data_IF_530924994917
#
_entry.id   IF_530924994917
#
_cell.length_a   1.000
_cell.length_b   1.000
_cell.length_c   1.000
_cell.angle_alpha   90.00
_cell.angle_beta   90.00
_cell.angle_gamma   90.00
#
_symmetry.space_group_name_H-M   'P 1'
#
loop_
_entity.id
_entity.type
_entity.pdbx_description
1 polymer ?
#
# COMPACT_ATOMS: atom_id res chain seq x y z
N UNK A 1 -1.96 1.49 1.70
CA UNK A 1 -0.48 2.03 1.85
C UNK A 1 0.38 2.52 0.37
N UNK A 2 0.32 1.98 -0.30
CA UNK A 2 0.83 2.54 -1.99
C UNK A 2 -0.09 3.18 -2.69
N UNK A 3 -1.12 3.35 -2.69
CA UNK A 3 -2.40 4.03 -3.34
C UNK A 3 -2.12 5.16 -1.99
N UNK A 4 -2.34 5.27 -0.80
CA UNK A 4 -2.04 6.46 -0.15
C UNK A 4 -0.75 7.59 -0.35
N UNK A 5 0.21 7.12 -0.82
CA UNK A 5 1.79 7.87 -1.08
C UNK A 5 1.43 7.93 -2.69
N UNK A 6 0.76 7.22 -3.47
CA UNK A 6 0.49 8.08 -4.24
C UNK A 6 -0.27 9.17 -4.52
N UNK A 7 -1.63 8.94 -4.13
CA UNK A 7 -2.56 10.30 -3.44
C UNK A 7 -1.57 11.37 -2.82
N UNK A 8 -1.19 11.16 -2.18
CA UNK A 8 -0.28 12.31 -1.64
C UNK A 8 0.78 12.71 -2.25
N UNK A 9 1.94 12.33 -2.98
CA UNK A 9 3.06 12.52 -4.82
C UNK A 9 2.35 12.94 -5.38
N UNK A 10 1.02 12.69 -5.65
CA UNK A 10 0.37 13.50 -6.93
C UNK A 10 -0.97 14.40 -6.33
N UNK A 11 -1.29 14.44 -5.42
CA UNK A 11 -2.68 15.42 -4.95
C UNK A 11 -3.51 15.31 -5.29
N UNK A 12 -3.91 13.94 -5.55
CA UNK A 12 -5.45 13.02 -5.67
C UNK A 12 -5.77 12.67 -3.92
N UNK A 13 -7.14 13.04 -4.18
CA UNK A 13 -8.16 12.75 -3.70
C UNK A 13 -7.68 11.26 -3.09
N UNK A 14 -8.16 10.74 -1.89
CA UNK A 14 -7.27 9.24 -0.95
C UNK A 14 -8.90 8.08 -1.73
N UNK A 15 -9.87 9.06 -2.74
CA UNK A 15 -11.41 8.19 -2.80
C UNK A 15 -10.70 7.95 -4.68
N UNK A 16 -9.98 8.93 -5.37
CA UNK A 16 -10.08 8.85 -6.67
C UNK A 16 -9.15 7.67 -7.31
N UNK A 17 -8.38 7.11 -6.49
CA UNK A 17 -7.80 6.04 -7.01
C UNK A 17 -8.19 4.85 -6.84
N UNK A 18 -7.84 3.72 -7.82
CA UNK A 18 -8.62 2.12 -7.55
C UNK A 18 -7.59 1.76 -7.61
N UNK A 19 -7.63 0.61 -7.49
CA UNK A 19 -6.75 -0.94 -7.89
C UNK A 19 -7.72 -1.64 -8.30
N UNK A 20 -6.56 -2.82 -9.17
CA UNK A 20 -7.36 -4.15 -9.85
C UNK A 20 -5.90 -5.09 -9.76
N UNK A 21 -6.23 -5.73 -9.10
CA UNK A 21 -4.85 -6.78 -8.66
C UNK A 21 -5.18 -8.48 -10.24
N UNK A 22 -4.18 -8.22 -10.32
CA UNK A 22 -3.57 -9.78 -11.25
C UNK A 22 -3.23 -10.84 -10.92
N UNK A 23 -3.57 -11.74 -10.34
CA UNK A 23 -2.80 -12.66 -9.85
C UNK A 23 -2.95 -13.94 -10.32
N UNK A 24 -2.65 -14.93 -10.95
CA UNK A 24 -2.72 -16.40 -11.32
C UNK A 24 -1.59 -17.25 -11.13
N UNK A 25 -2.10 -18.11 -10.02
CA UNK A 25 -0.96 -19.28 -9.16
C UNK A 25 -1.26 -20.81 -9.58
N UNK A 26 -2.11 -20.81 -10.91
CA UNK A 26 -2.34 -22.16 -10.94
C UNK A 26 -1.68 -22.55 -12.75
N UNK A 27 -2.27 -21.53 -13.30
CA UNK A 27 -1.39 -21.57 -14.85
C UNK A 27 -0.16 -21.30 -14.89
N UNK A 28 0.77 -22.02 -15.48
CA UNK A 28 2.43 -21.78 -16.12
C UNK A 28 1.91 -20.75 -17.49
N UNK A 29 1.18 -21.06 -18.18
CA UNK A 29 1.12 -20.44 -19.38
C UNK A 29 0.01 -19.16 -19.34
N UNK A 30 -0.23 -18.50 -18.50
CA UNK A 30 -1.22 -17.53 -18.51
C UNK A 30 -0.66 -16.64 -17.09
N UNK A 31 0.96 -16.71 -16.94
CA UNK A 31 1.08 -15.81 -15.69
C UNK A 31 0.24 -14.12 -15.49
N UNK A 32 -0.09 -14.19 -14.36
CA UNK A 32 -0.51 -12.55 -13.69
C UNK A 32 0.01 -12.19 -12.93
N UNK A 33 0.98 -11.39 -12.69
CA UNK A 33 1.52 -10.77 -11.32
C UNK A 33 1.84 -9.17 -11.30
N UNK A 34 0.36 -8.72 -11.33
CA UNK A 34 0.31 -7.16 -11.98
C UNK A 34 -0.26 -6.57 -11.05
N UNK A 35 -0.35 -5.05 -11.13
CA UNK A 35 -1.38 -4.30 -10.34
C UNK A 35 -1.61 -3.46 -11.05
N UNK A 36 -3.17 -2.89 -11.29
CA UNK A 36 -3.22 -1.64 -12.32
C UNK A 36 -3.95 -0.84 -11.01
N UNK A 37 -3.05 0.71 -11.21
CA UNK A 37 -4.09 1.89 -10.30
C UNK A 37 -4.08 2.80 -11.29
N UNK A 38 -5.45 3.32 -11.09
CA UNK A 38 -6.33 3.85 -12.30
C UNK A 38 -6.76 5.08 -11.27
N UNK A 39 -7.85 5.99 -11.99
CA UNK A 39 -8.57 7.06 -11.56
C UNK A 39 -9.83 6.78 -11.95
N UNK A 40 -11.19 6.56 -10.97
CA UNK A 40 -12.38 6.43 -11.22
C UNK A 40 -13.17 7.58 -11.15
N UNK A 41 -12.41 9.36 -10.95
CA UNK A 41 -12.97 10.51 -10.48
C UNK A 41 -13.28 10.61 -11.82
N UNK A 42 -14.60 10.78 -12.04
CA UNK A 42 -15.33 11.74 -13.61
C UNK A 42 -14.64 13.09 -14.23
N UNK A 43 -14.32 14.14 -13.15
CA UNK A 43 -14.43 15.31 -13.12
C UNK A 43 -12.80 16.08 -12.61
N UNK A 44 -11.83 16.05 -13.29
CA UNK A 44 -11.23 17.43 -12.91
C UNK A 44 -10.06 17.29 -12.41
N UNK A 45 -9.77 16.38 -11.23
CA UNK A 45 -9.12 16.28 -10.03
C UNK A 45 -7.51 15.71 -10.73
N UNK A 46 -7.15 16.07 -11.78
CA UNK A 46 -5.73 16.60 -12.34
C UNK A 46 -5.49 15.71 -13.78
N UNK A 47 -4.40 16.46 -14.19
CA UNK A 47 -3.99 15.88 -15.48
C UNK A 47 -3.60 14.33 -14.85
N UNK A 48 -3.51 13.08 -15.97
CA UNK A 48 -2.95 11.88 -15.71
C UNK A 48 -1.99 12.08 -16.04
N UNK A 49 -0.96 12.56 -16.25
CA UNK A 49 0.55 13.08 -16.77
C UNK A 49 0.92 12.89 -15.30
N UNK A 50 0.58 13.04 -13.83
CA UNK A 50 1.22 13.31 -12.80
C UNK A 50 1.09 11.08 -12.11
N UNK A 51 0.52 10.58 -12.42
CA UNK A 51 -0.18 9.89 -11.78
C UNK A 51 0.96 8.68 -13.07
N UNK A 52 0.63 8.67 -13.90
CA UNK A 52 1.71 7.82 -14.82
C UNK A 52 2.63 8.00 -15.19
N UNK A 53 3.47 8.92 -14.46
CA UNK A 53 4.84 9.21 -14.57
C UNK A 53 5.32 8.52 -13.12
N UNK A 54 4.62 8.60 -12.55
CA UNK A 54 5.16 8.11 -11.42
C UNK A 54 5.13 6.63 -11.62
N UNK A 55 4.65 5.63 -12.90
CA UNK A 55 4.80 4.47 -12.92
C UNK A 55 6.06 4.17 -13.70
N UNK A 56 7.07 5.08 -14.16
CA UNK A 56 8.05 5.19 -15.01
C UNK A 56 9.29 4.29 -13.95
N UNK A 57 10.06 4.01 -14.14
CA UNK A 57 11.15 3.34 -13.97
C UNK A 57 11.98 4.49 -13.11
N UNK A 58 12.70 3.93 -11.94
CA UNK A 58 13.43 5.17 -11.25
C UNK A 58 12.21 6.24 -10.27
N UNK A 59 11.41 6.15 -10.37
CA UNK A 59 10.13 6.90 -10.20
C UNK A 59 9.06 5.87 -8.83
N UNK A 60 8.56 4.68 -9.38
CA UNK A 60 7.94 3.81 -8.70
C UNK A 60 8.30 3.52 -7.61
N UNK A 61 9.87 2.93 -7.71
CA UNK A 61 11.20 2.51 -6.63
C UNK A 61 10.86 3.62 -5.32
N UNK A 62 10.55 4.82 -5.72
CA UNK A 62 11.40 5.79 -4.49
C UNK A 62 9.37 6.09 -3.99
N UNK A 63 8.45 5.67 -4.95
CA UNK A 63 7.09 5.64 -4.03
C UNK A 63 6.69 4.23 -2.99
N UNK A 64 7.71 3.76 -3.52
CA UNK A 64 7.50 1.96 -2.80
C UNK A 64 8.27 2.35 -1.53
N UNK A 65 9.53 2.64 -1.43
CA UNK A 65 10.09 2.97 -0.96
C UNK A 65 9.75 4.26 0.46
N UNK A 66 9.36 5.06 -0.12
CA UNK A 66 8.70 6.15 0.76
C UNK A 66 7.24 5.24 1.48
N UNK A 67 6.66 4.81 0.58
CA UNK A 67 5.13 3.87 1.34
C UNK A 67 5.72 2.70 2.15
N UNK A 68 6.39 2.02 2.32
CA UNK A 68 7.53 1.17 3.34
C UNK A 68 7.68 2.05 4.25
N UNK A 69 7.90 2.96 4.45
CA UNK A 69 9.12 4.29 5.89
C UNK A 69 8.31 4.90 6.15
N UNK A 70 6.68 5.22 5.80
CA UNK A 70 5.63 5.06 6.24
C UNK A 70 5.05 4.41 6.70
N UNK A 71 4.72 3.72 6.24
CA UNK A 71 4.16 2.50 7.09
C UNK A 71 4.68 1.59 8.06
N UNK A 72 6.30 2.41 8.73
CA UNK A 72 6.56 1.68 9.75
C UNK A 72 6.37 2.28 10.75
N UNK A 73 5.11 3.11 10.81
CA UNK A 73 4.68 3.85 11.71
C UNK A 73 3.15 4.15 11.76
N UNK A 74 2.05 4.06 12.88
CA UNK A 74 1.00 4.30 12.67
C UNK A 74 0.55 4.75 13.79
N UNK A 75 -0.08 5.92 14.07
CA UNK A 75 -0.81 7.08 15.00
C UNK A 75 -1.86 6.11 15.97
N UNK A 76 -1.94 5.50 15.28
CA UNK A 76 -3.05 4.39 16.60
C UNK A 76 -2.25 2.67 17.14
N UNK A 77 -0.54 3.06 16.96
CA UNK A 77 -0.37 2.36 17.99
C UNK A 77 -0.02 2.39 19.34
N UNK A 78 -0.45 1.65 19.95
CA UNK A 78 -0.07 -0.03 20.09
C UNK A 78 -1.15 -0.94 19.14
N UNK A 79 -1.95 0.02 19.78
CA UNK A 79 -3.58 -0.64 19.20
C UNK A 79 -4.00 -1.21 17.93
N UNK A 80 -2.99 -0.54 17.20
CA UNK A 80 -3.27 -0.98 15.66
C UNK A 80 -2.26 -2.21 15.31
N UNK A 81 -1.37 -2.10 16.06
CA UNK A 81 -0.03 -3.05 15.81
C UNK A 81 -0.15 -4.55 16.61
N UNK A 82 -0.94 -4.19 17.84
CA UNK A 82 -1.13 -5.41 18.51
C UNK A 82 -2.32 -6.42 18.02
N UNK A 83 -3.15 -5.64 17.18
CA UNK A 83 -4.60 -6.40 16.83
C UNK A 83 -5.02 -7.63 16.49
N UNK A 84 -5.16 -8.78 17.18
CA UNK A 84 -5.54 -9.93 16.86
C UNK A 84 -6.41 -10.09 15.73
N UNK A 85 -7.39 -8.63 15.12
CA UNK A 85 -8.31 -9.02 14.14
C UNK A 85 -9.20 -7.99 14.24
N UNK A 86 -9.36 -7.09 12.77
CA UNK A 86 -9.90 -6.04 12.65
C UNK A 86 -11.01 -5.62 11.26
N UNK A 87 -11.47 -5.02 11.28
CA UNK A 87 -12.04 -4.64 10.13
C UNK A 87 -13.23 -5.42 9.52
N UNK A 88 -13.46 -5.62 8.11
CA UNK A 88 -14.63 -6.64 7.76
C UNK A 88 -14.11 -8.00 8.25
N UNK A 89 -15.24 -8.61 9.46
CA UNK A 89 -15.40 -9.90 9.20
C UNK A 89 -13.74 -10.15 10.27
N UNK A 90 -12.91 -9.58 10.71
CA UNK A 90 -11.79 -9.69 11.36
C UNK A 90 -10.79 -10.29 10.61
N UNK A 91 -10.87 -9.39 9.20
CA UNK A 91 -10.09 -10.41 8.32
C UNK A 91 -8.68 -8.95 8.53
N UNK A 92 -8.18 -8.27 9.05
CA UNK A 92 -7.30 -7.42 8.87
C UNK A 92 -6.24 -7.73 10.56
N UNK A 93 -5.29 -7.79 10.16
CA UNK A 93 -3.77 -7.34 11.44
C UNK A 93 -3.76 -5.73 11.83
N UNK A 94 -2.62 -5.81 11.58
CA UNK A 94 -2.01 -4.54 11.67
C UNK A 94 -2.13 -3.33 10.50
N UNK A 95 -3.64 -2.96 10.50
CA UNK A 95 -4.23 -2.19 9.42
C UNK A 95 -5.45 -1.01 9.70
N UNK A 96 -5.30 -0.13 9.95
CA UNK A 96 -6.12 1.01 10.16
C UNK A 96 -6.35 2.19 9.03
N UNK A 97 -6.85 2.79 9.75
CA UNK A 97 -7.38 3.62 8.64
C UNK A 97 -5.96 4.85 8.92
N UNK A 98 -5.26 5.01 9.68
CA UNK A 98 -4.21 5.85 9.46
C UNK A 98 -3.20 5.53 8.90
N UNK A 99 -3.10 3.77 8.78
CA UNK A 99 -1.92 3.17 8.11
C UNK A 99 -2.54 2.46 6.73
N UNK A 100 -3.36 1.74 6.52
CA UNK A 100 -3.41 0.78 5.60
C UNK A 100 -4.80 1.28 4.40
N UNK A 101 -6.05 1.20 5.85
CA UNK A 101 -7.20 1.32 4.86
C UNK A 101 -7.27 2.76 3.89
N UNK A 102 -8.13 2.53 2.66
CA UNK A 102 -8.75 3.32 1.67
C UNK A 102 -10.27 3.83 2.12
N UNK A 103 -10.77 4.72 1.11
CA UNK A 103 -12.17 4.35 0.52
C UNK A 103 -12.38 3.14 -0.12
N UNK A 104 -13.42 2.32 0.54
CA UNK A 104 -13.78 0.86 0.33
C UNK A 104 -13.80 0.69 -1.20
N UNK A 105 -14.52 1.51 -1.76
CA UNK A 105 -14.37 1.37 -3.08
C UNK A 105 -13.25 1.52 -3.86
N UNK A 106 -12.42 1.72 -3.54
CA UNK A 106 -10.69 2.11 -4.15
C UNK A 106 -9.95 0.88 -4.39
N UNK A 107 -10.40 0.03 -2.80
CA UNK A 107 -9.37 -1.38 -2.73
C UNK A 107 -10.20 -2.32 -3.24
N UNK A 108 -9.93 -3.52 -3.95
CA UNK A 108 -10.59 -4.10 -4.87
C UNK A 108 -11.58 -5.47 -4.00
N UNK A 109 -10.46 -5.64 -2.78
CA UNK A 109 -10.59 -6.35 -1.92
C UNK A 109 -11.55 -5.93 -0.94
N UNK A 110 -11.84 -4.69 -0.84
CA UNK A 110 -12.78 -3.77 0.56
C UNK A 110 -11.97 -3.71 1.58
N UNK A 111 -10.75 -3.45 1.92
CA UNK A 111 -10.31 -3.28 2.47
C UNK A 111 -10.05 -4.10 3.61
N UNK A 112 -9.71 -6.13 3.08
CA UNK A 112 -9.65 -7.02 3.46
C UNK A 112 -8.29 -7.64 3.68
N UNK A 113 -7.88 -8.83 4.41
CA UNK A 113 -6.88 -9.09 4.23
C UNK A 113 -5.46 -8.07 4.54
N UNK A 114 -5.75 -7.19 5.19
CA UNK A 114 -4.07 -6.25 5.17
C UNK A 114 -3.69 -6.42 6.55
N UNK A 115 -2.16 -6.58 6.50
CA UNK A 115 -1.33 -6.33 7.31
C UNK A 115 -0.26 -5.71 7.19
N UNK A 116 0.13 -4.55 7.55
CA UNK A 116 1.60 -3.68 7.41
C UNK A 116 2.88 -3.87 8.21
N UNK A 117 2.42 -5.38 9.17
CA UNK A 117 3.63 -5.75 9.80
C UNK A 117 4.61 -6.60 8.98
N UNK A 118 3.54 -7.50 8.16
CA UNK A 118 4.04 -8.59 6.82
C UNK A 118 4.99 -7.93 6.47
N UNK A 119 5.02 -6.76 5.79
CA UNK A 119 5.57 -5.77 4.88
C UNK A 119 6.91 -5.33 5.67
N UNK A 120 6.79 -4.76 6.79
CA UNK A 120 7.61 -3.58 7.42
C UNK A 120 8.06 -4.02 9.00
N UNK A 121 7.90 -5.03 9.52
CA UNK A 121 7.87 -6.11 10.73
C UNK A 121 7.19 -5.29 11.74
N UNK A 122 7.49 -6.03 13.08
CA UNK A 122 7.10 -5.29 14.17
C UNK A 122 7.97 -4.39 14.80
N UNK A 123 7.24 -3.36 15.22
CA UNK A 123 8.52 -2.51 16.14
C UNK A 123 9.62 -2.90 16.53
N UNK A 124 9.81 -4.42 17.36
CA UNK A 124 10.89 -4.53 18.49
C UNK A 124 11.26 -5.47 17.48
N UNK A 125 11.24 -5.67 16.40
CA UNK A 125 12.01 -6.65 15.48
C UNK A 125 11.41 -6.40 14.23
N UNK A 126 11.75 -5.35 13.25
CA UNK A 126 11.75 -5.28 11.62
C UNK A 126 12.38 -6.21 11.03
N UNK A 127 12.95 -7.05 11.31
CA UNK A 127 13.39 -8.40 10.44
C UNK A 127 12.63 -9.32 10.30
N UNK A 128 11.35 -9.16 11.00
CA UNK A 128 10.00 -10.22 10.43
C UNK A 128 9.63 -10.11 9.29
N UNK A 129 9.84 -8.15 8.75
CA UNK A 129 8.47 -7.71 7.61
C UNK A 129 9.70 -7.90 6.42
N UNK A 130 8.82 -8.56 5.32
CA UNK A 130 9.27 -9.12 3.83
C UNK A 130 9.92 -8.23 3.43
N UNK A 131 10.13 -6.55 3.83
CA UNK A 131 10.78 -5.43 3.10
C UNK A 131 12.06 -5.42 4.04
N UNK A 132 12.48 -6.20 5.02
CA UNK A 132 13.03 -5.28 6.34
C UNK A 132 14.65 -5.24 5.44
N UNK A 133 14.91 -6.42 4.37
CA UNK A 133 16.67 -5.66 3.54
C UNK A 133 16.60 -4.85 2.85
N UNK A 134 15.20 -4.18 1.99
CA UNK A 134 15.31 -2.88 1.48
C UNK A 134 15.50 -1.72 2.69
N UNK A 135 14.50 -1.74 3.43
CA UNK A 135 14.63 -0.50 5.04
C UNK A 135 16.01 -0.62 5.38
N UNK A 136 16.65 -1.58 6.00
CA UNK A 136 17.64 -1.32 6.43
C UNK A 136 18.90 -1.06 5.37
N UNK A 137 19.11 -0.96 4.09
CA UNK A 137 19.79 -0.10 3.19
C UNK A 137 19.83 1.37 3.41
N UNK A 138 18.93 1.88 4.42
CA UNK A 138 19.91 3.46 4.91
C UNK A 138 19.91 3.80 5.99
N UNK A 139 21.38 3.16 5.85
CA UNK A 139 22.30 3.70 6.88
C UNK A 139 23.88 4.08 5.98
N UNK A 140 23.69 4.75 4.73
CA UNK A 140 25.07 5.22 4.24
C UNK A 140 24.75 6.82 4.22
N UNK A 141 25.65 7.30 4.92
CA UNK A 141 25.61 8.72 5.21
C UNK A 141 25.63 9.37 3.75
#
# INVERSE_FOLDING_TARGET
MLIKQLCFDCGYGSAALRERIYCENKSQENKMQGILIYTAAGDSEGTMGGLVRQGEAGRIEKIIQRALQDAMWCGADPICIESPGQGTGNSNLAACHNCCLLPETSCEQGNRFLDRALLVGLPEDRTKGFFYRLLAQKKAP
#
